data_IF_572286562032
#
_entry.id   IF_572286562032
#
_cell.length_a   1.000
_cell.length_b   1.000
_cell.length_c   1.000
_cell.angle_alpha   90.00
_cell.angle_beta   90.00
_cell.angle_gamma   90.00
#
_symmetry.space_group_name_H-M   'P 1'
#
loop_
_entity.id
_entity.type
_entity.pdbx_description
1 polymer ?
#
# COMPACT_ATOMS: atom_id res chain seq x y z
N UNK A 1 12.59 -13.47 -1.50
CA UNK A 1 13.56 -12.27 -0.95
C UNK A 1 13.15 -11.52 -2.58
N UNK A 2 12.34 -10.47 -2.81
CA UNK A 2 12.10 -9.66 -4.10
C UNK A 2 13.71 -9.35 -4.88
N UNK A 3 13.70 -9.64 -6.11
CA UNK A 3 14.66 -8.83 -6.95
C UNK A 3 14.94 -7.90 -7.78
N UNK A 4 13.38 -7.42 -7.42
CA UNK A 4 12.75 -6.25 -8.11
C UNK A 4 12.26 -5.02 -7.55
N UNK A 5 12.87 -3.78 -7.54
CA UNK A 5 12.32 -2.68 -6.57
C UNK A 5 11.60 -1.59 -7.66
N UNK A 6 11.03 -0.77 -7.03
CA UNK A 6 10.48 0.39 -7.60
C UNK A 6 11.41 1.42 -7.16
N UNK A 7 11.53 2.65 -7.94
CA UNK A 7 12.50 3.85 -7.80
C UNK A 7 11.63 5.19 -8.84
N UNK A 8 11.40 5.89 -7.75
CA UNK A 8 10.86 7.22 -8.02
C UNK A 8 12.08 8.29 -7.71
N UNK A 9 11.94 9.35 -8.82
CA UNK A 9 13.15 10.35 -8.71
C UNK A 9 12.32 11.60 -8.11
N UNK A 10 12.55 12.46 -6.96
CA UNK A 10 11.81 13.40 -7.17
C UNK A 10 12.11 14.69 -7.80
N UNK A 11 11.28 15.71 -8.07
CA UNK A 11 11.14 16.45 -8.91
C UNK A 11 12.53 17.58 -9.26
N UNK A 12 13.78 17.48 -8.22
CA UNK A 12 14.49 18.01 -7.83
C UNK A 12 15.72 17.57 -8.02
N UNK A 13 15.51 16.05 -8.27
CA UNK A 13 16.85 14.75 -8.56
C UNK A 13 16.81 15.65 -9.97
N UNK A 14 18.44 15.67 -10.66
CA UNK A 14 19.02 15.29 -11.93
C UNK A 14 18.94 13.66 -12.78
N UNK A 15 18.62 13.91 -13.87
CA UNK A 15 18.35 12.07 -14.01
C UNK A 15 20.02 11.88 -14.43
N UNK A 16 21.05 12.25 -14.10
CA UNK A 16 22.13 11.43 -14.01
C UNK A 16 22.74 11.11 -12.42
N UNK A 17 21.77 11.79 -11.82
CA UNK A 17 21.73 11.40 -10.23
C UNK A 17 20.75 10.12 -9.92
N UNK A 18 19.76 10.21 -10.78
CA UNK A 18 18.70 9.15 -10.97
C UNK A 18 18.98 8.03 -11.53
N UNK A 19 19.98 7.96 -12.33
CA UNK A 19 20.72 6.69 -13.12
C UNK A 19 21.89 6.12 -12.46
N UNK A 20 22.28 7.24 -11.97
CA UNK A 20 23.40 6.59 -11.28
C UNK A 20 23.15 5.65 -10.11
N UNK A 21 21.83 5.72 -9.24
CA UNK A 21 21.44 5.21 -8.69
C UNK A 21 20.68 3.72 -8.49
N UNK A 22 20.24 3.92 -9.99
CA UNK A 22 19.80 2.78 -10.71
C UNK A 22 20.91 1.86 -11.05
N UNK A 23 22.38 2.54 -11.77
CA UNK A 23 22.95 1.33 -11.64
C UNK A 23 23.47 0.98 -10.65
N UNK A 24 23.87 1.39 -9.73
CA UNK A 24 24.28 1.17 -8.25
C UNK A 24 23.40 -0.17 -7.99
N UNK A 25 22.14 0.12 -8.17
CA UNK A 25 21.23 -1.43 -7.56
C UNK A 25 20.97 -2.22 -8.43
N UNK A 26 21.52 -1.66 -9.50
CA UNK A 26 21.40 -2.76 -10.98
C UNK A 26 23.13 -3.38 -10.95
N UNK A 27 23.82 -2.72 -10.32
CA UNK A 27 25.41 -3.83 -9.92
C UNK A 27 25.43 -4.37 -8.94
N UNK A 28 24.13 -4.39 -7.71
CA UNK A 28 24.24 -5.32 -6.88
C UNK A 28 23.00 -6.18 -6.54
N UNK A 29 22.57 -6.43 -8.05
CA UNK A 29 21.77 -7.73 -8.44
C UNK A 29 20.66 -7.40 -8.79
N UNK A 30 19.95 -5.90 -8.34
CA UNK A 30 18.63 -5.69 -8.61
C UNK A 30 18.23 -5.32 -9.59
N UNK A 31 16.85 -5.75 -9.61
CA UNK A 31 15.59 -5.41 -11.11
C UNK A 31 15.39 -3.84 -10.80
N UNK A 32 15.69 -2.66 -11.62
CA UNK A 32 15.11 -1.75 -10.97
C UNK A 32 13.90 -0.98 -12.24
N UNK A 33 12.74 -0.84 -11.66
CA UNK A 33 11.50 -0.35 -12.26
C UNK A 33 11.53 0.91 -11.81
N UNK A 34 11.48 2.53 -12.89
CA UNK A 34 11.24 3.52 -12.82
C UNK A 34 10.07 4.09 -12.99
N UNK A 35 9.40 4.23 -12.21
CA UNK A 35 8.18 5.09 -11.55
C UNK A 35 8.17 6.25 -11.29
N UNK A 36 6.62 6.90 -12.20
CA UNK A 36 6.39 8.11 -11.45
C UNK A 36 6.29 8.54 -9.86
N UNK A 37 7.38 9.55 -9.18
CA UNK A 37 7.04 10.12 -8.07
C UNK A 37 5.50 10.18 -7.07
N UNK A 38 4.77 9.54 -6.36
CA UNK A 38 2.88 9.51 -6.50
C UNK A 38 3.64 8.48 -4.75
N UNK A 39 2.53 8.88 -3.97
CA UNK A 39 2.27 8.37 -2.50
C UNK A 39 2.26 6.66 -3.12
N UNK A 40 3.38 6.59 -2.71
CA UNK A 40 2.91 4.77 -2.06
C UNK A 40 3.52 3.62 -3.66
N UNK A 41 4.03 4.29 -4.52
CA UNK A 41 4.02 4.02 -6.10
C UNK A 41 2.95 3.04 -6.43
N UNK A 42 3.29 2.30 -7.09
CA UNK A 42 2.40 1.00 -7.20
C UNK A 42 1.75 0.53 -6.47
N UNK A 43 2.98 -0.59 -6.10
CA UNK A 43 2.69 -1.83 -5.14
C UNK A 43 1.83 -1.08 -4.10
N UNK A 44 2.36 -0.31 -2.94
CA UNK A 44 2.18 0.14 -1.47
C UNK A 44 0.27 1.09 -1.88
N UNK A 45 0.47 2.03 -2.98
CA UNK A 45 -0.62 2.07 -3.45
C UNK A 45 -2.04 1.53 -3.35
N UNK A 46 -1.80 0.41 -3.99
CA UNK A 46 -2.58 -0.75 -4.84
C UNK A 46 -3.07 -1.41 -3.13
N UNK A 47 -2.07 -2.06 -2.80
CA UNK A 47 -2.90 -2.63 -1.47
C UNK A 47 -2.69 -2.04 -0.27
N UNK A 48 -2.31 -0.34 -0.05
CA UNK A 48 -3.62 0.60 0.70
C UNK A 48 -5.17 0.76 0.17
N UNK A 49 -5.01 0.92 -0.97
CA UNK A 49 -6.54 0.84 -1.49
C UNK A 49 -7.28 -0.29 -1.25
N UNK A 50 -6.71 -1.90 -1.75
CA UNK A 50 -7.34 -2.98 -1.47
C UNK A 50 -7.69 -3.07 -0.19
N UNK A 51 -7.09 -3.03 1.19
CA UNK A 51 -7.13 -2.98 2.41
C UNK A 51 -8.20 -1.62 2.71
N UNK A 52 -8.86 -0.78 2.45
CA UNK A 52 -8.72 0.60 2.85
C UNK A 52 -10.40 0.32 2.79
N UNK A 53 -10.88 -0.19 1.08
CA UNK A 53 -12.30 -1.01 0.92
C UNK A 53 -12.55 -2.12 1.82
N UNK A 54 -11.49 -2.91 1.75
CA UNK A 54 -12.11 -4.24 2.55
C UNK A 54 -12.14 -3.85 3.67
N UNK A 55 -11.45 -3.00 4.57
CA UNK A 55 -11.39 -2.04 6.22
C UNK A 55 -13.32 -1.69 6.44
N UNK A 56 -13.68 -0.83 5.17
CA UNK A 56 -14.95 -0.20 4.95
C UNK A 56 -15.93 -1.01 5.01
N UNK A 57 -16.02 -2.49 3.79
CA UNK A 57 -16.95 -3.22 4.23
C UNK A 57 -16.87 -4.11 5.28
N UNK A 58 -15.66 -3.85 5.81
CA UNK A 58 -15.71 -4.73 7.57
C UNK A 58 -16.44 -3.80 8.78
N UNK A 59 -16.17 -2.31 8.71
CA UNK A 59 -16.96 -1.30 9.16
C UNK A 59 -17.88 -0.95 9.02
N UNK A 60 -18.48 -1.65 8.47
CA UNK A 60 -20.33 -1.39 7.69
C UNK A 60 -20.86 -2.25 8.46
N UNK A 61 -19.86 -3.74 8.89
CA UNK A 61 -20.66 -5.00 9.06
C UNK A 61 -21.30 -5.78 7.48
N UNK A 62 -20.81 -5.64 6.95
CA UNK A 62 -21.28 -6.28 5.56
C UNK A 62 -20.08 -8.06 5.41
N UNK A 63 -19.07 -8.24 6.54
CA UNK A 63 -18.47 -9.00 6.51
C UNK A 63 -17.16 -8.81 7.70
N UNK A 64 -16.78 -10.19 8.33
CA UNK A 64 -15.71 -10.15 9.67
C UNK A 64 -14.59 -9.76 8.31
N UNK A 65 -12.96 -9.65 8.84
CA UNK A 65 -12.25 -9.34 8.27
C UNK A 65 -11.14 -10.72 7.70
N UNK A 66 -11.37 -11.80 8.48
CA UNK A 66 -11.72 -12.95 8.22
C UNK A 66 -12.24 -13.43 6.67
N UNK A 67 -13.76 -12.95 6.59
CA UNK A 67 -14.41 -12.98 5.41
C UNK A 67 -14.18 -12.41 3.99
N UNK A 68 -13.45 -10.85 4.23
CA UNK A 68 -13.61 -10.74 3.39
C UNK A 68 -11.84 -10.68 2.88
N UNK A 69 -10.80 -11.34 3.71
CA UNK A 69 -9.60 -12.21 3.13
C UNK A 69 -9.79 -13.27 2.29
N UNK A 70 -10.76 -13.77 3.06
CA UNK A 70 -11.30 -15.60 2.20
C UNK A 70 -11.39 -14.75 1.01
N UNK A 71 -12.89 -14.23 0.40
CA UNK A 71 -13.56 -13.57 -0.49
C UNK A 71 -12.07 -12.61 -1.70
N UNK A 72 -11.38 -12.64 -1.24
CA UNK A 72 -10.79 -12.09 -2.28
C UNK A 72 -9.51 -12.99 -2.58
N UNK A 73 -8.88 -14.06 -2.02
CA UNK A 73 -8.23 -14.80 -2.14
C UNK A 73 -8.80 -16.04 -2.92
N UNK A 74 -10.06 -16.31 -2.63
CA UNK A 74 -10.86 -17.35 -3.27
C UNK A 74 -11.42 -16.57 -4.79
N UNK A 75 -12.41 -15.51 -4.54
CA UNK A 75 -12.43 -14.91 -5.77
C UNK A 75 -11.70 -14.66 -7.20
N UNK A 76 -10.80 -13.90 -6.80
CA UNK A 76 -9.87 -13.08 -7.60
C UNK A 76 -8.16 -13.38 -7.50
N UNK A 77 -8.45 -14.82 -6.67
CA UNK A 77 -6.67 -15.72 -6.29
C UNK A 77 -5.30 -14.61 -6.12
N UNK A 78 -6.11 -14.11 -5.01
CA UNK A 78 -5.09 -13.41 -4.45
C UNK A 78 -3.97 -14.05 -3.22
N UNK A 79 -2.63 -13.78 -3.34
CA UNK A 79 -1.85 -14.87 -2.53
C UNK A 79 -2.03 -14.64 -0.88
N UNK A 80 -2.78 -13.60 -0.98
CA UNK A 80 -2.88 -13.03 0.10
C UNK A 80 -3.84 -12.33 0.23
N UNK A 81 -4.96 -11.88 1.56
CA UNK A 81 -6.16 -11.14 1.49
C UNK A 81 -5.60 -9.74 1.87
N UNK A 82 -6.48 -8.96 1.23
CA UNK A 82 -6.10 -7.26 1.72
C UNK A 82 -5.65 -6.95 2.90
N UNK A 83 -6.50 -6.67 4.15
CA UNK A 83 -6.43 -6.67 5.52
C UNK A 83 -5.28 -7.43 5.91
N UNK A 84 -5.08 -8.96 5.93
CA UNK A 84 -3.50 -9.78 6.53
C UNK A 84 -2.30 -9.25 5.30
N UNK A 85 -2.22 -8.33 4.15
CA UNK A 85 -1.62 -7.89 3.68
C UNK A 85 -1.24 -6.36 4.63
N UNK A 86 -2.58 -5.48 4.91
CA UNK A 86 -1.59 -4.45 5.74
C UNK A 86 -1.06 -4.40 6.92
N UNK A 87 -1.60 -5.62 8.07
CA UNK A 87 -1.12 -5.46 9.01
C UNK A 87 0.26 -6.54 9.11
N UNK A 88 0.47 -7.21 8.02
CA UNK A 88 2.03 -7.50 7.45
C UNK A 88 3.05 -6.63 6.87
N UNK A 89 2.75 -5.39 6.30
CA UNK A 89 3.33 -4.48 6.34
C UNK A 89 3.20 -3.45 7.58
N UNK A 90 2.02 -3.45 8.03
CA UNK A 90 2.02 -2.61 9.05
C UNK A 90 0.89 -1.74 8.81
N UNK A 91 -0.01 -1.66 9.48
CA UNK A 91 -1.07 -0.33 9.77
C UNK A 91 -0.83 0.98 9.70
N UNK A 92 -0.02 1.49 10.59
CA UNK A 92 0.81 2.46 10.27
C UNK A 92 1.20 3.57 9.08
N UNK A 93 1.36 2.42 8.62
CA UNK A 93 2.31 2.67 6.72
C UNK A 93 1.15 2.79 5.98
N UNK A 94 0.09 1.47 5.90
CA UNK A 94 -1.00 1.69 5.45
C UNK A 94 -1.91 3.16 5.27
N UNK A 95 -1.96 3.48 6.54
CA UNK A 95 -2.81 5.08 7.09
C UNK A 95 -1.81 5.69 6.50
N UNK A 96 -0.41 6.31 6.39
CA UNK A 96 0.38 7.34 5.68
C UNK A 96 0.25 6.86 4.49
N UNK A 97 0.37 6.44 3.71
CA UNK A 97 0.02 6.08 2.66
C UNK A 97 -1.19 6.65 2.07
N UNK A 98 -1.87 6.17 2.18
CA UNK A 98 -3.92 6.91 2.17
C UNK A 98 -3.74 8.17 2.34
N UNK A 99 -3.62 8.80 3.63
CA UNK A 99 -3.42 10.28 3.48
C UNK A 99 -3.12 10.94 3.02
N UNK A 100 -1.97 10.68 2.40
CA UNK A 100 -0.59 11.33 1.44
C UNK A 100 -1.37 11.19 0.11
N UNK A 101 -2.07 10.22 -0.15
CA UNK A 101 -2.78 10.38 -1.59
C UNK A 101 -4.39 10.72 -1.22
N UNK A 102 -4.78 10.92 -0.17
CA UNK A 102 -5.85 12.26 0.11
C UNK A 102 -5.66 13.67 -0.37
N UNK A 103 -4.53 13.79 0.29
CA UNK A 103 -4.00 15.11 -0.19
C UNK A 103 -3.45 15.33 -0.84
N UNK A 104 -2.88 14.62 -1.84
CA UNK A 104 -2.42 14.83 -3.06
C UNK A 104 -3.01 14.93 -4.50
N UNK A 105 -4.51 14.11 -4.28
CA UNK A 105 -5.46 14.13 -5.36
C UNK A 105 -7.06 15.20 -4.98
N UNK A 106 -6.94 14.86 -3.26
CA UNK A 106 -8.26 16.23 -2.80
C UNK A 106 -9.52 14.95 -3.28
N UNK A 107 -9.41 14.25 -3.91
CA UNK A 107 -10.37 12.73 -3.95
C UNK A 107 -11.11 12.09 -2.44
N UNK A 108 -12.45 12.07 -2.51
CA UNK A 108 -13.19 11.24 -1.55
C UNK A 108 -13.00 9.66 -1.51
N UNK A 109 -12.27 9.21 -2.73
CA UNK A 109 -11.74 7.64 -3.07
C UNK A 109 -10.46 7.15 -2.22
N UNK A 110 -9.60 8.44 -1.90
CA UNK A 110 -8.51 7.99 -0.81
C UNK A 110 -8.80 8.31 0.58
N UNK A 111 -10.28 8.85 1.28
CA UNK A 111 -10.83 8.99 2.53
C UNK A 111 -10.46 7.33 3.34
N UNK A 112 -9.57 7.82 4.41
CA UNK A 112 -9.09 6.80 5.42
C UNK A 112 -10.75 5.68 5.74
N UNK A 113 -10.37 4.36 5.79
CA UNK A 113 -11.53 4.06 6.10
C UNK A 113 -11.98 4.03 7.84
N UNK A 114 -12.37 4.40 8.70
CA UNK A 114 -13.09 4.48 9.92
C UNK A 114 -12.26 3.38 10.73
N UNK A 115 -12.21 2.20 10.23
CA UNK A 115 -11.60 1.09 10.86
C UNK A 115 -10.04 1.04 11.31
N UNK A 116 -9.54 1.53 9.89
CA UNK A 116 -8.16 1.24 9.92
C UNK A 116 -7.59 2.58 10.84
N UNK A 117 -8.64 4.07 10.86
CA UNK A 117 -7.92 4.94 12.13
C UNK A 117 -8.34 4.34 13.44
N UNK A 118 -9.48 3.75 13.82
CA UNK A 118 -9.39 3.14 14.76
C UNK A 118 -8.39 2.49 15.43
N UNK A 119 -7.84 1.53 14.43
CA UNK A 119 -7.07 0.32 14.97
C UNK A 119 -5.41 0.86 14.68
N UNK A 120 -5.52 1.79 14.02
CA UNK A 120 -3.77 2.36 14.10
C UNK A 120 -4.06 3.76 15.45
N UNK A 121 -5.14 4.12 16.00
CA UNK A 121 -4.94 4.72 17.15
C UNK A 121 -4.94 4.06 18.34
N UNK A 122 -5.59 2.62 18.34
CA UNK A 122 -5.61 1.36 19.37
C UNK A 122 -3.90 0.83 19.19
N UNK A 123 -3.45 1.16 18.62
CA UNK A 123 -2.10 0.33 18.46
C UNK A 123 -2.50 -0.88 17.98
N UNK A 124 -3.30 -1.55 17.48
CA UNK A 124 -3.88 -3.12 17.07
C UNK A 124 -4.24 -3.42 15.79
N UNK A 125 -4.03 -4.67 14.83
CA UNK A 125 -4.01 -4.89 14.05
C UNK A 125 -5.47 -5.51 13.56
N UNK A 126 -5.95 -5.67 12.08
CA UNK A 126 -7.13 -5.37 11.62
C UNK A 126 -7.91 -6.94 11.61
N UNK A 127 -6.57 -8.20 12.11
CA UNK A 127 -7.58 -9.05 11.96
C UNK A 127 -6.99 -8.95 13.78
N UNK A 128 -7.97 -9.18 14.76
CA UNK A 128 -7.51 -9.19 16.26
C UNK A 128 -8.27 -10.24 16.86
#
# INVERSE_FOLDING_TARGET
TSTRIALASAAQCSLDAADAAIGLLQAAGLQVSRLADIPGLAVMRTVAMLANEAADAVYQGVCSAQAADAAMRLGVNYPKGPLAWADSVGLQNIHTVLRHLGCSYGEDRYRVSPLIQQQVFAGKPLHG
#
